data_IF_639110649948
#
_entry.id   IF_639110649948
#
_cell.length_a   1.000
_cell.length_b   1.000
_cell.length_c   1.000
_cell.angle_alpha   90.00
_cell.angle_beta   90.00
_cell.angle_gamma   90.00
#
_symmetry.space_group_name_H-M   'P 1'
#
loop_
_entity.id
_entity.type
_entity.pdbx_description
1 polymer ?
#
# COMPACT_ATOMS: atom_id res chain seq x y z
N UNK A 1 -7.64 -1.68 -6.76
CA UNK A 1 -7.16 -1.46 -5.66
C UNK A 1 -8.33 -0.78 -4.16
N UNK A 2 -8.76 0.69 -4.54
CA UNK A 2 -9.61 1.01 -3.50
C UNK A 2 -10.34 0.10 -3.08
N UNK A 3 -11.65 -0.46 -4.01
CA UNK A 3 -12.60 -1.46 -3.90
C UNK A 3 -11.59 -2.64 -3.11
N UNK A 4 -10.80 -3.45 -3.28
CA UNK A 4 -10.30 -4.22 -2.11
C UNK A 4 -9.77 -3.89 -0.94
N UNK A 5 -9.49 -2.42 -0.48
CA UNK A 5 -9.38 -2.42 0.42
C UNK A 5 -10.48 -2.26 1.11
N UNK A 6 -11.48 -1.31 0.55
CA UNK A 6 -12.86 -1.62 1.32
C UNK A 6 -13.50 -2.83 1.67
N UNK A 7 -12.93 -3.59 0.84
CA UNK A 7 -13.78 -4.90 1.01
C UNK A 7 -13.03 -5.40 2.09
N UNK A 8 -11.76 -5.48 2.24
CA UNK A 8 -11.09 -5.58 3.96
C UNK A 8 -11.02 -4.96 4.79
N UNK A 9 -11.81 -3.83 5.12
CA UNK A 9 -12.20 -3.29 6.69
C UNK A 9 -11.63 -1.64 6.44
N UNK A 10 -10.91 -1.36 5.41
CA UNK A 10 -9.99 -0.36 5.66
C UNK A 10 -11.22 0.80 5.43
N UNK A 11 -10.87 2.03 5.73
CA UNK A 11 -11.62 3.17 5.62
C UNK A 11 -10.73 4.26 4.39
N UNK A 12 -11.27 4.74 3.63
CA UNK A 12 -10.57 5.54 2.35
C UNK A 12 -11.34 6.88 3.21
N UNK A 13 -10.78 8.03 3.15
CA UNK A 13 -10.98 9.58 2.97
C UNK A 13 -12.06 10.12 2.29
N UNK A 14 -11.59 9.59 0.92
CA UNK A 14 -12.14 10.50 0.06
C UNK A 14 -13.21 9.57 -1.17
N UNK A 15 -13.56 8.45 -0.06
CA UNK A 15 -14.71 7.71 -0.01
C UNK A 15 -15.10 6.78 -1.58
N UNK A 16 -13.78 7.08 -2.41
CA UNK A 16 -14.15 6.72 -4.01
C UNK A 16 -12.95 6.11 -3.98
N UNK A 17 -12.82 5.42 -5.96
CA UNK A 17 -12.30 4.02 -6.11
C UNK A 17 -11.02 4.84 -7.35
N UNK A 18 -11.13 5.81 -7.41
CA UNK A 18 -10.63 6.50 -8.78
C UNK A 18 -9.40 8.00 -8.83
N UNK A 19 -8.50 7.76 -7.90
CA UNK A 19 -7.42 8.82 -7.94
C UNK A 19 -6.39 7.79 -8.07
N UNK A 20 -5.13 8.82 -8.52
CA UNK A 20 -4.12 7.95 -8.65
C UNK A 20 -3.58 7.99 -7.28
N UNK A 21 -4.14 8.71 -6.26
CA UNK A 21 -3.54 8.70 -4.98
C UNK A 21 -4.94 8.29 -4.31
N UNK A 22 -4.70 7.66 -3.29
CA UNK A 22 -6.15 7.87 -2.08
C UNK A 22 -5.20 7.82 -1.08
N UNK A 23 -6.27 8.22 0.12
CA UNK A 23 -5.72 8.32 1.26
C UNK A 23 -7.02 7.00 2.52
N UNK A 24 -5.76 6.71 3.21
CA UNK A 24 -6.25 5.28 3.76
C UNK A 24 -5.93 5.66 4.97
N UNK A 25 -7.68 5.37 6.12
CA UNK A 25 -7.63 5.87 7.48
C UNK A 25 -7.14 4.82 8.23
N UNK A 26 -6.10 3.83 9.13
CA UNK A 26 -6.00 3.02 9.59
C UNK A 26 -6.60 2.81 11.01
N UNK A 27 -7.22 3.45 11.88
CA UNK A 27 -7.65 3.86 12.80
C UNK A 27 -8.87 2.39 13.04
N UNK A 28 -9.73 2.04 11.42
CA UNK A 28 -10.53 0.66 11.63
C UNK A 28 -9.53 -0.56 12.09
N UNK A 29 -8.01 -0.07 11.77
CA UNK A 29 -7.25 -1.29 11.60
C UNK A 29 -6.24 -1.76 13.31
N UNK A 30 -6.48 -0.18 13.99
CA UNK A 30 -6.25 -0.48 15.33
C UNK A 30 -4.53 0.07 14.90
N UNK A 31 -3.92 0.52 13.99
CA UNK A 31 -2.72 0.57 13.24
C UNK A 31 -2.28 2.01 13.15
N UNK A 32 -1.16 2.94 13.56
CA UNK A 32 -0.74 3.94 13.16
C UNK A 32 -0.16 4.37 11.48
N UNK A 33 -0.18 5.09 11.29
CA UNK A 33 0.66 5.82 10.06
C UNK A 33 2.11 5.33 9.51
N UNK A 34 2.53 5.63 11.22
CA UNK A 34 4.15 5.37 11.35
C UNK A 34 4.38 3.69 11.13
N UNK A 35 3.57 2.98 12.00
CA UNK A 35 3.80 2.49 12.17
C UNK A 35 3.43 0.94 10.79
N UNK A 36 2.16 1.44 10.04
CA UNK A 36 2.21 0.76 8.57
C UNK A 36 3.36 1.50 7.65
N UNK A 37 3.62 2.27 7.66
CA UNK A 37 4.93 2.70 6.38
C UNK A 37 6.07 2.17 6.75
N UNK A 38 6.38 1.84 7.99
CA UNK A 38 7.52 0.68 8.32
C UNK A 38 7.43 -0.70 8.23
N UNK A 39 6.29 -0.94 8.50
CA UNK A 39 5.87 -2.39 8.06
C UNK A 39 5.60 -2.72 6.52
N UNK A 40 5.28 -1.93 5.79
CA UNK A 40 4.75 -2.19 4.46
C UNK A 40 6.38 -1.86 3.90
N UNK A 41 7.11 -1.15 3.88
CA UNK A 41 8.59 -0.50 3.90
C UNK A 41 9.70 -1.81 3.66
N UNK A 42 9.12 -2.44 4.71
CA UNK A 42 10.14 -3.90 5.02
C UNK A 42 9.37 -4.66 4.21
N UNK A 43 7.85 -4.81 3.92
CA UNK A 43 7.05 -5.66 2.70
C UNK A 43 7.89 -5.05 1.46
N UNK A 44 8.50 -4.35 1.04
CA UNK A 44 8.87 -3.84 -0.38
C UNK A 44 7.51 -3.11 -0.99
N UNK A 45 7.13 -2.75 0.01
CA UNK A 45 5.57 -1.43 -0.53
C UNK A 45 5.89 -0.37 -0.31
N UNK A 46 6.02 0.95 -0.68
CA UNK A 46 6.54 2.24 -0.26
C UNK A 46 5.46 2.82 -0.16
N UNK A 47 4.70 2.99 0.88
CA UNK A 47 4.21 4.52 1.63
C UNK A 47 4.16 5.71 2.20
N UNK A 48 3.46 6.58 1.62
CA UNK A 48 3.67 7.71 2.94
C UNK A 48 2.41 8.21 3.91
N UNK A 49 3.18 8.03 5.19
CA UNK A 49 2.07 8.56 6.21
C UNK A 49 0.96 9.54 6.37
N UNK A 50 0.32 9.85 6.60
CA UNK A 50 -0.22 10.82 6.37
C UNK A 50 -1.21 11.23 7.07
N UNK A 51 -1.85 12.88 7.71
CA UNK A 51 -2.93 12.93 8.59
C UNK A 51 -4.10 12.32 7.89
N UNK A 52 -5.12 12.44 8.83
CA UNK A 52 -6.33 12.19 8.18
C UNK A 52 -7.47 12.98 8.69
N UNK A 53 -9.08 12.86 8.48
CA UNK A 53 -9.83 14.13 8.94
C UNK A 53 -9.71 13.55 10.73
N UNK A 54 -10.01 14.70 11.23
CA UNK A 54 -10.33 14.23 12.83
C UNK A 54 -9.00 13.79 13.21
N UNK A 55 -7.97 14.02 12.86
CA UNK A 55 -6.55 13.34 13.50
C UNK A 55 -6.64 13.60 15.06
N UNK A 56 -5.69 11.90 15.32
CA UNK A 56 -5.45 12.75 17.07
C UNK A 56 -4.64 12.52 17.85
N UNK A 57 -3.34 11.91 16.44
CA UNK A 57 -2.26 11.79 16.37
C UNK A 57 -1.22 12.78 16.44
N UNK A 58 -0.20 12.28 16.82
CA UNK A 58 1.04 13.49 16.71
C UNK A 58 1.21 13.15 14.80
N UNK A 59 1.91 14.71 14.21
CA UNK A 59 2.35 14.83 12.75
C UNK A 59 3.40 13.84 13.04
N UNK A 60 3.95 13.53 13.48
CA UNK A 60 5.32 12.14 13.35
C UNK A 60 4.79 10.79 13.01
N UNK A 61 3.74 10.73 13.54
CA UNK A 61 2.74 9.38 14.07
C UNK A 61 1.43 9.12 12.92
N UNK A 62 1.16 10.07 13.10
CA UNK A 62 -0.63 9.88 11.98
C UNK A 62 -1.61 8.82 12.06
N UNK A 63 -2.58 9.38 11.83
CA UNK A 63 -3.38 7.71 11.71
C UNK A 63 -4.27 7.14 10.09
N UNK A 64 -2.66 7.52 9.20
CA UNK A 64 -3.11 7.21 8.03
C UNK A 64 -2.34 6.60 6.94
N UNK A 65 -2.40 6.54 5.81
CA UNK A 65 -1.39 6.17 4.69
C UNK A 65 -1.72 7.09 3.10
N UNK A 66 -0.94 7.40 2.94
CA UNK A 66 -1.05 7.91 1.57
C UNK A 66 -0.68 6.92 0.16
N UNK A 67 -1.14 6.64 -0.45
CA UNK A 67 -1.20 5.22 -1.57
C UNK A 67 -0.81 5.89 -2.79
N UNK A 68 -0.27 5.59 -3.68
CA UNK A 68 -0.08 6.45 -5.47
C UNK A 68 0.09 4.99 -5.96
N UNK A 69 -0.51 5.23 -7.20
CA UNK A 69 -0.76 4.01 -8.26
C UNK A 69 -0.20 4.54 -9.77
N UNK A 70 0.21 5.63 -9.85
CA UNK A 70 0.72 5.92 -11.05
C UNK A 70 1.87 5.42 -11.54
N UNK A 71 3.03 5.10 -10.79
CA UNK A 71 4.43 4.50 -10.83
C UNK A 71 3.75 2.68 -11.36
N UNK A 72 2.47 1.97 -10.69
CA UNK A 72 2.15 0.79 -11.17
C UNK A 72 1.90 0.96 -12.51
N UNK A 73 0.52 1.67 -12.51
CA UNK A 73 0.04 1.79 -13.87
C UNK A 73 1.03 1.68 -15.44
N UNK A 74 1.78 2.95 -14.91
CA UNK A 74 3.08 3.38 -15.80
C UNK A 74 4.23 1.69 -16.06
N UNK A 75 3.90 1.37 -15.34
CA UNK A 75 4.03 -0.65 -15.47
C UNK A 75 3.57 -1.52 -16.27
N UNK A 76 2.50 -1.15 -16.57
CA UNK A 76 1.15 -1.80 -17.09
C UNK A 76 0.60 -2.67 -16.15
N UNK A 77 0.36 -2.14 -14.90
CA UNK A 77 0.09 -3.40 -13.73
C UNK A 77 -1.38 -3.09 -14.06
N UNK A 78 -2.87 -3.97 -14.35
CA UNK A 78 -3.99 -3.55 -14.00
C UNK A 78 -4.64 -3.85 -12.79
N UNK A 79 -6.12 -4.04 -13.16
CA UNK A 79 -6.68 -4.40 -12.20
C UNK A 79 -6.40 -5.46 -10.83
N UNK A 80 -6.45 -6.55 -12.03
CA UNK A 80 -5.70 -8.14 -10.60
C UNK A 80 -4.60 -7.66 -9.73
N UNK A 81 -3.50 -6.95 -10.45
CA UNK A 81 -2.63 -6.61 -9.79
C UNK A 81 -2.90 -5.51 -8.96
N UNK A 82 -3.66 -4.93 -8.64
CA UNK A 82 -4.60 -3.63 -7.99
C UNK A 82 -5.22 -4.65 -6.63
N UNK A 83 -5.83 -5.84 -6.93
CA UNK A 83 -6.32 -6.40 -6.16
C UNK A 83 -5.65 -7.32 -5.26
N UNK A 84 -4.47 -7.88 -6.16
CA UNK A 84 -3.33 -8.16 -5.54
C UNK A 84 -2.29 -7.22 -4.37
N UNK A 85 -1.79 -6.45 -4.87
CA UNK A 85 -1.18 -5.61 -4.13
C UNK A 85 -2.11 -4.50 -2.79
N UNK A 86 -3.50 -4.90 -2.75
CA UNK A 86 -4.57 -4.05 -1.91
C UNK A 86 -4.41 -5.51 -0.74
N UNK A 87 -4.31 -6.68 -0.77
CA UNK A 87 -4.62 -7.88 -1.12
C UNK A 87 -3.07 -7.74 0.51
N UNK A 88 -1.83 -7.65 -0.61
CA UNK A 88 -0.47 -7.76 0.42
C UNK A 88 -0.37 -6.95 1.56
N UNK A 89 -0.81 -5.33 1.25
CA UNK A 89 -0.77 -4.48 2.43
C UNK A 89 -2.18 -4.66 3.26
N UNK A 90 -3.01 -5.10 3.34
CA UNK A 90 -3.92 -6.10 3.97
C UNK A 90 -3.25 -7.18 5.53
N UNK A 91 -2.33 -7.86 4.58
CA UNK A 91 -1.74 -9.05 5.54
C UNK A 91 -0.63 -8.38 6.10
N UNK A 92 0.60 -7.83 5.82
CA UNK A 92 1.37 -6.77 6.58
C UNK A 92 0.66 -6.13 7.33
N UNK A 93 -0.65 -5.11 7.25
CA UNK A 93 -1.12 -4.30 8.26
C UNK A 93 -2.25 -4.95 9.49
N UNK A 94 -2.51 -6.49 9.09
CA UNK A 94 -2.69 -7.20 9.63
C UNK A 94 -1.65 -7.98 11.15
N UNK A 95 -0.38 -7.64 10.74
CA UNK A 95 0.62 -8.19 11.66
C UNK A 95 1.94 -7.32 11.59
N UNK A 96 1.86 -6.01 11.59
CA UNK A 96 2.84 -5.01 11.69
C UNK A 96 4.32 -5.52 12.31
N UNK A 97 4.38 -6.25 13.07
CA UNK A 97 5.62 -6.51 13.89
C UNK A 97 5.81 -8.20 13.23
N UNK A 98 5.43 -8.44 12.43
CA UNK A 98 5.67 -9.44 11.76
C UNK A 98 6.15 -10.02 11.01
N UNK A 99 7.93 -10.18 11.05
CA UNK A 99 8.89 -9.92 9.95
C UNK A 99 8.73 -11.44 8.90
N UNK A 100 8.47 -12.12 9.52
CA UNK A 100 7.87 -13.13 8.36
C UNK A 100 7.18 -13.40 7.51
N UNK A 101 6.10 -12.60 8.11
CA UNK A 101 4.99 -11.95 7.03
C UNK A 101 5.19 -11.05 5.91
N UNK A 102 6.37 -10.05 6.41
CA UNK A 102 7.04 -8.85 5.82
C UNK A 102 7.87 -9.38 4.90
N UNK A 103 8.79 -10.36 5.50
CA UNK A 103 9.82 -10.77 4.15
C UNK A 103 9.32 -11.82 3.02
N UNK A 104 7.84 -12.67 3.52
CA UNK A 104 6.83 -13.25 2.97
C UNK A 104 6.36 -12.47 1.44
N UNK A 105 6.03 -11.49 2.04
CA UNK A 105 4.99 -10.39 0.92
C UNK A 105 6.04 -9.90 0.38
N UNK A 106 7.44 -9.61 0.82
CA UNK A 106 8.37 -9.00 -0.08
C UNK A 106 8.97 -10.09 -1.53
N UNK A 107 8.81 -11.41 -0.83
CA UNK A 107 8.89 -11.96 -2.30
C UNK A 107 7.95 -11.94 -3.34
N UNK A 108 6.65 -12.24 -2.96
CA UNK A 108 5.54 -12.40 -3.44
C UNK A 108 5.44 -10.47 -4.54
N UNK A 109 6.07 -9.41 -3.84
CA UNK A 109 5.79 -8.25 -4.32
C UNK A 109 7.06 -8.09 -5.42
N UNK A 110 8.30 -8.50 -5.28
CA UNK A 110 9.32 -8.83 -6.03
C UNK A 110 9.16 -9.42 -7.26
N UNK A 111 8.63 -10.54 -7.43
CA UNK A 111 7.91 -11.69 -8.31
C UNK A 111 6.72 -10.93 -8.92
N UNK A 112 6.07 -10.23 -8.17
CA UNK A 112 5.11 -9.36 -9.21
C UNK A 112 5.79 -7.84 -9.56
N UNK A 113 6.82 -7.79 -9.36
CA UNK A 113 7.31 -6.45 -10.08
C UNK A 113 8.53 -6.72 -11.29
N UNK A 114 8.86 -8.34 -10.71
CA UNK A 114 9.31 -8.83 -12.16
C UNK A 114 8.82 -9.08 -13.28
N UNK A 115 7.31 -9.47 -13.17
CA UNK A 115 6.53 -9.29 -14.60
C UNK A 115 6.21 -8.07 -15.16
N UNK A 116 6.62 -6.87 -14.69
CA UNK A 116 6.51 -5.97 -15.15
C UNK A 116 7.71 -4.61 -15.32
N UNK A 117 8.67 -4.88 -16.17
CA UNK A 117 9.98 -4.61 -15.79
C UNK A 117 9.74 -3.03 -15.80
N UNK A 118 10.41 -1.94 -15.60
CA UNK A 118 9.92 -0.63 -15.47
C UNK A 118 11.20 0.02 -16.77
N UNK A 119 11.97 -0.36 -17.25
CA UNK A 119 12.93 0.11 -18.85
C UNK A 119 12.97 -1.30 -20.01
N UNK A 120 11.63 -1.78 -20.18
CA UNK A 120 11.70 -2.81 -21.55
C UNK A 120 12.71 -2.34 -22.70
N UNK A 121 13.00 -1.20 -22.57
CA UNK A 121 13.66 -0.69 -23.93
C UNK A 121 15.30 -0.75 -24.27
N UNK A 122 15.34 -0.31 -22.91
CA UNK A 122 17.20 -0.01 -22.73
C UNK A 122 18.01 -0.68 -22.61
N UNK A 123 17.56 -2.27 -21.95
CA UNK A 123 17.97 -3.23 -21.44
C UNK A 123 18.91 -4.12 -22.47
N UNK A 124 18.36 -3.81 -24.11
CA UNK A 124 18.82 -4.54 -25.17
C UNK A 124 19.13 -3.52 -25.97
N UNK A 125 20.26 -2.41 -25.56
CA UNK A 125 20.98 -2.11 -26.40
C UNK A 125 22.71 -2.60 -25.95
#
# INVERSE_FOLDING_TARGET
>A
MAGELMERGFTLVSGGTDNHLMLVDLRSKGVTGKVAEKALERAGITVNKNTVPGETESPFVTSGVRIGTPALTTRGLGEDEMRTIGAFIDRVIQKPDDEDVARTVRGEVAELCSRFPLYGEWARS
#
